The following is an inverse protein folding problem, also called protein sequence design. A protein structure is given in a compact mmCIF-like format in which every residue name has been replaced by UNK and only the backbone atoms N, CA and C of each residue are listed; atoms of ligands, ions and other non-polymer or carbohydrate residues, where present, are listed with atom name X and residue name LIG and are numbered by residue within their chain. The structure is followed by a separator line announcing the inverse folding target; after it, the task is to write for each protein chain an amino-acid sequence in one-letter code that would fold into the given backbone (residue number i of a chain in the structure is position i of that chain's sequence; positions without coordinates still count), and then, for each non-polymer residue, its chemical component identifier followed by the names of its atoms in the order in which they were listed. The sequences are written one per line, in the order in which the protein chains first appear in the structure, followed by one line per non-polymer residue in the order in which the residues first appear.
data_IF_153649820826
#
_entry.id   IF_153649820826
#
_cell.length_a   1.000
_cell.length_b   1.000
_cell.length_c   1.000
_cell.angle_alpha   90.00
_cell.angle_beta   90.00
_cell.angle_gamma   90.00
#
_symmetry.space_group_name_H-M   'P 1'
#
loop_
_entity.id
_entity.type
_entity.pdbx_description
1 polymer ?
#
# COMPACT_ATOMS: atom_id res chain seq x y z
N UNK A 1 36.92 -16.58 75.17
CA UNK A 1 37.11 -14.92 74.96
C UNK A 1 36.03 -14.87 73.61
N UNK A 2 35.09 -14.87 73.25
CA UNK A 2 34.30 -14.41 72.04
C UNK A 2 35.20 -13.13 71.66
N UNK A 3 35.76 -13.56 70.35
CA UNK A 3 36.43 -12.41 70.03
C UNK A 3 35.22 -11.69 68.85
N UNK A 4 34.20 -10.87 69.02
CA UNK A 4 33.83 -10.01 68.02
C UNK A 4 34.18 -9.22 66.83
N UNK A 5 34.68 -9.90 65.87
CA UNK A 5 34.86 -9.34 64.70
C UNK A 5 34.11 -8.83 64.16
N UNK A 6 33.29 -7.43 64.99
CA UNK A 6 32.97 -5.86 64.60
C UNK A 6 34.05 -5.93 62.77
N UNK A 7 33.45 -6.56 61.74
CA UNK A 7 34.24 -5.60 60.85
C UNK A 7 33.69 -4.13 60.39
N UNK A 8 34.40 -3.21 60.77
CA UNK A 8 34.22 -2.02 60.64
C UNK A 8 33.59 -1.68 59.49
N UNK A 9 32.03 -1.60 58.80
CA UNK A 9 32.09 -0.96 58.18
C UNK A 9 32.57 0.22 57.60
N UNK A 10 33.57 0.78 56.98
CA UNK A 10 34.25 1.66 56.61
C UNK A 10 33.06 2.23 55.27
N UNK A 11 32.67 3.58 56.04
CA UNK A 11 31.22 4.11 55.07
C UNK A 11 31.78 4.03 54.11
N UNK A 12 30.85 3.94 53.31
CA UNK A 12 30.89 3.63 51.62
C UNK A 12 31.87 5.18 51.42
N UNK A 13 32.35 5.56 50.72
CA UNK A 13 32.99 6.64 50.37
C UNK A 13 32.18 6.99 49.22
N UNK A 14 31.81 8.54 49.16
CA UNK A 14 30.68 9.28 47.99
C UNK A 14 30.97 8.47 46.34
N UNK A 15 32.51 8.07 45.83
CA UNK A 15 33.28 7.32 44.89
C UNK A 15 32.41 6.05 44.70
N UNK A 16 32.58 5.34 45.60
CA UNK A 16 31.76 4.35 45.34
C UNK A 16 30.12 4.30 44.94
N UNK A 17 29.10 5.53 45.62
CA UNK A 17 27.84 5.74 45.02
C UNK A 17 28.03 6.29 43.62
N UNK A 18 28.94 7.06 43.08
CA UNK A 18 29.12 7.74 41.86
C UNK A 18 29.48 5.99 40.78
N UNK A 19 30.07 5.25 41.33
CA UNK A 19 30.21 4.03 40.26
C UNK A 19 28.70 2.98 40.24
N UNK A 20 28.63 2.78 41.35
CA UNK A 20 27.82 2.36 41.49
C UNK A 20 26.15 2.57 40.16
N UNK A 21 26.17 4.23 40.78
CA UNK A 21 24.74 5.18 39.92
C UNK A 21 25.43 4.83 38.45
N UNK A 22 26.65 5.14 38.37
CA UNK A 22 27.34 5.26 36.48
C UNK A 22 27.05 3.86 35.73
N UNK A 23 26.89 2.67 36.96
CA UNK A 23 27.15 0.89 36.16
C UNK A 23 25.49 1.05 36.11
N UNK A 24 24.61 1.41 37.20
CA UNK A 24 23.06 1.61 36.53
C UNK A 24 22.83 2.37 35.22
N UNK A 25 23.73 3.37 35.18
CA UNK A 25 22.99 4.27 34.21
C UNK A 25 23.81 4.07 32.79
N UNK A 26 24.98 3.38 33.06
CA UNK A 26 25.51 2.74 31.69
C UNK A 26 25.02 1.63 31.02
N UNK A 27 24.11 0.94 32.12
CA UNK A 27 23.61 -0.22 31.87
C UNK A 27 22.11 -0.05 30.96
N UNK A 28 21.38 0.88 32.17
CA UNK A 28 20.26 1.72 30.98
C UNK A 28 20.07 2.21 29.87
N UNK A 29 21.43 3.24 29.51
CA UNK A 29 21.83 3.83 28.48
C UNK A 29 22.04 3.10 27.03
N UNK A 30 22.78 2.04 27.40
CA UNK A 30 23.12 0.94 26.62
C UNK A 30 21.91 0.03 26.52
N UNK A 31 21.42 -0.31 27.10
CA UNK A 31 20.51 -0.72 26.50
C UNK A 31 19.15 0.10 25.66
N UNK A 32 18.79 0.92 25.67
CA UNK A 32 18.49 2.13 24.70
C UNK A 32 19.16 2.26 23.67
N UNK A 33 20.46 3.01 24.25
CA UNK A 33 21.06 2.76 22.69
C UNK A 33 21.37 1.51 21.49
N UNK A 34 21.26 0.43 22.67
CA UNK A 34 21.27 -1.15 21.22
C UNK A 34 19.65 -1.15 21.12
N UNK A 35 18.66 -0.47 21.70
CA UNK A 35 17.12 -1.42 21.02
C UNK A 35 17.00 0.63 19.94
N UNK A 36 17.13 0.75 19.99
CA UNK A 36 17.33 2.23 19.05
C UNK A 36 18.05 2.17 17.91
N UNK A 37 19.06 1.58 17.73
CA UNK A 37 19.75 1.51 16.89
C UNK A 37 19.26 -0.13 16.24
N UNK A 38 18.63 -0.89 16.70
CA UNK A 38 18.07 -2.45 16.39
C UNK A 38 17.15 -1.91 15.74
N UNK A 39 15.93 -0.73 16.27
CA UNK A 39 15.15 -0.87 15.78
C UNK A 39 15.04 0.39 14.00
N UNK A 40 16.45 1.14 14.16
CA UNK A 40 16.65 1.95 12.46
C UNK A 40 16.77 0.76 11.80
N UNK A 41 17.74 -0.10 12.46
CA UNK A 41 18.59 -1.36 11.35
C UNK A 41 17.50 -2.16 10.53
N UNK A 42 16.03 -2.34 11.38
CA UNK A 42 15.00 -3.40 11.07
C UNK A 42 14.26 -2.55 10.74
N UNK A 43 14.05 -1.29 10.49
CA UNK A 43 13.26 -0.43 9.68
C UNK A 43 13.00 -0.28 8.43
N UNK A 44 14.72 0.00 8.17
CA UNK A 44 15.95 0.01 7.14
C UNK A 44 15.32 -1.38 6.45
N UNK A 45 15.47 -2.24 6.65
CA UNK A 45 14.96 -3.71 6.15
C UNK A 45 13.38 -4.20 5.69
N UNK A 46 12.95 -3.48 6.85
CA UNK A 46 11.43 -3.53 6.62
C UNK A 46 11.27 -2.56 5.36
N UNK A 47 11.87 -1.60 5.02
CA UNK A 47 11.34 -0.49 4.40
C UNK A 47 11.68 -1.09 2.90
N UNK A 48 12.45 -1.71 2.69
CA UNK A 48 13.14 -2.52 1.46
C UNK A 48 12.02 -3.25 0.52
N UNK A 49 12.02 -4.02 1.90
CA UNK A 49 10.93 -5.45 1.50
C UNK A 49 9.55 -4.65 1.46
N UNK A 50 8.64 -3.68 1.65
CA UNK A 50 7.80 -2.99 1.01
C UNK A 50 8.04 -2.30 -0.05
N UNK A 51 9.29 -1.51 -0.50
CA UNK A 51 9.54 -1.20 -1.63
C UNK A 51 9.45 -1.98 -2.85
N UNK A 52 9.92 -3.57 -2.71
CA UNK A 52 10.12 -4.04 -3.56
C UNK A 52 8.79 -4.60 -4.20
N UNK A 53 8.08 -5.21 -2.49
CA UNK A 53 6.65 -5.15 -2.79
C UNK A 53 5.70 -4.45 -3.88
N UNK A 54 5.47 -3.27 -3.25
CA UNK A 54 4.90 -2.31 -4.26
C UNK A 54 5.62 -1.67 -6.11
N UNK A 55 6.71 -2.39 -5.78
CA UNK A 55 7.09 -2.03 -7.09
C UNK A 55 6.56 -3.43 -8.18
N UNK A 56 6.34 -4.36 -7.84
CA UNK A 56 6.19 -5.69 -8.51
C UNK A 56 4.35 -5.35 -8.32
N UNK A 57 3.47 -4.63 -7.08
CA UNK A 57 2.44 -4.61 -7.08
C UNK A 57 2.16 -3.33 -8.30
N UNK A 58 2.81 -2.47 -8.75
CA UNK A 58 2.46 -1.31 -9.15
C UNK A 58 2.71 -1.39 -10.93
N UNK A 59 3.72 -2.66 -11.19
CA UNK A 59 3.83 -2.89 -12.03
C UNK A 59 2.79 -3.87 -12.73
N UNK A 60 1.70 -4.84 -12.05
CA UNK A 60 1.11 -5.75 -12.39
C UNK A 60 -0.21 -4.86 -13.04
N UNK A 61 -0.64 -3.11 -11.72
CA UNK A 61 -1.34 -2.54 -11.90
C UNK A 61 -1.13 -1.84 -13.10
N UNK A 62 0.04 -1.45 -13.81
CA UNK A 62 0.24 -0.74 -14.93
C UNK A 62 -0.22 -1.69 -16.34
N UNK A 63 0.28 -2.92 -16.42
CA UNK A 63 -0.04 -4.08 -17.48
C UNK A 63 -1.36 -3.78 -17.53
N UNK A 64 -1.94 -4.04 -16.00
CA UNK A 64 -3.69 -4.49 -16.13
C UNK A 64 -4.09 -2.91 -17.00
N UNK A 65 -3.83 -1.68 -16.35
CA UNK A 65 -4.33 -0.77 -16.89
C UNK A 65 -4.38 -0.42 -17.86
N UNK A 66 -2.94 -0.28 -18.64
CA UNK A 66 -2.49 -0.17 -20.38
C UNK A 66 -3.34 -1.63 -21.28
N UNK A 67 -4.03 -2.51 -20.35
CA UNK A 67 -4.87 -3.39 -21.22
C UNK A 67 -6.27 -3.11 -21.40
N UNK A 68 -6.63 -2.58 -20.16
CA UNK A 68 -7.67 -1.91 -19.79
C UNK A 68 -7.81 -0.73 -20.50
N UNK A 69 -7.33 0.25 -20.79
CA UNK A 69 -7.31 1.33 -21.88
C UNK A 69 -6.91 0.98 -23.68
N UNK A 70 -6.44 0.10 -23.52
CA UNK A 70 -6.84 -0.28 -25.18
C UNK A 70 -8.04 -1.02 -25.41
N UNK A 71 -8.86 -1.91 -24.08
CA UNK A 71 -9.79 -2.86 -24.48
C UNK A 71 -10.88 -1.58 -24.92
N UNK A 72 -10.56 -0.53 -23.49
CA UNK A 72 -12.26 0.69 -23.82
C UNK A 72 -12.00 1.00 -24.54
N UNK A 73 -10.76 1.81 -25.23
CA UNK A 73 -10.76 2.27 -26.84
C UNK A 73 -11.07 1.21 -27.94
N UNK A 74 -11.18 -0.22 -28.03
CA UNK A 74 -11.82 -1.10 -28.47
C UNK A 74 -13.27 -0.85 -28.74
N UNK A 75 -14.17 -1.20 -27.38
CA UNK A 75 -15.42 -1.33 -27.38
C UNK A 75 -15.59 0.03 -27.51
N UNK A 76 -15.09 1.53 -27.13
CA UNK A 76 -15.78 2.65 -27.79
C UNK A 76 -15.83 2.56 -29.55
N UNK A 77 -14.89 2.23 -30.01
CA UNK A 77 -14.81 2.20 -31.51
C UNK A 77 -15.88 1.74 -32.14
N UNK A 78 -16.27 0.18 -30.98
CA UNK A 78 -17.78 -0.76 -31.88
C UNK A 78 -18.84 -0.30 -31.62
N UNK A 79 -18.70 0.55 -30.37
CA UNK A 79 -20.20 1.45 -29.84
C UNK A 79 -20.38 2.69 -30.94
N UNK A 80 -19.30 3.26 -31.59
CA UNK A 80 -19.86 4.32 -32.70
C UNK A 80 -19.86 3.58 -33.68
N UNK A 81 -19.68 2.62 -33.95
CA UNK A 81 -20.33 1.98 -35.18
C UNK A 81 -21.59 1.25 -35.21
N UNK A 82 -21.92 0.72 -34.00
CA UNK A 82 -23.48 0.05 -33.58
C UNK A 82 -24.18 1.51 -33.19
N UNK A 83 -23.78 2.68 -32.97
CA UNK A 83 -24.52 3.70 -32.99
C UNK A 83 -25.37 4.42 -34.36
N UNK A 84 -23.93 4.11 -35.08
CA UNK A 84 -24.41 4.53 -36.45
C UNK A 84 -25.10 3.33 -37.18
N UNK A 85 -25.16 1.77 -37.20
CA UNK A 85 -25.81 0.90 -37.74
C UNK A 85 -27.54 0.83 -37.57
N UNK A 86 -27.70 1.41 -36.03
CA UNK A 86 -28.88 1.78 -35.49
C UNK A 86 -29.33 2.83 -35.66
N UNK A 87 -28.94 3.84 -35.97
CA UNK A 87 -29.39 5.41 -36.31
C UNK A 87 -29.84 5.67 -37.97
N UNK A 88 -29.01 4.61 -38.81
CA UNK A 88 -29.56 5.19 -40.54
C UNK A 88 -30.16 3.61 -40.84
N UNK A 89 -31.26 4.29 -42.00
CA UNK A 89 -32.21 3.42 -42.38
C UNK A 89 -31.87 2.07 -43.25
N UNK A 90 -30.52 1.83 -43.11
CA UNK A 90 -29.90 0.50 -43.98
C UNK A 90 -30.34 -0.69 -43.47
N UNK A 91 -31.93 -0.50 -43.81
CA UNK A 91 -32.62 -2.11 -43.29
C UNK A 91 -32.16 -3.52 -44.24
N UNK A 92 -31.74 -2.72 -45.73
CA UNK A 92 -30.98 -3.51 -46.85
C UNK A 92 -29.97 -4.55 -46.57
N UNK A 93 -28.70 -3.58 -45.83
CA UNK A 93 -27.41 -3.99 -45.59
C UNK A 93 -27.14 -4.14 -44.11
N UNK A 94 -28.17 -4.06 -43.02
CA UNK A 94 -27.61 -4.54 -41.36
C UNK A 94 -28.72 -5.34 -41.57
N UNK A 95 -27.63 -6.40 -41.02
CA UNK A 95 -27.94 -7.74 -40.56
C UNK A 95 -28.19 -7.95 -39.12
N UNK A 96 -29.62 -8.95 -37.97
CA UNK A 96 -29.48 -8.99 -37.21
C UNK A 96 -27.93 -9.41 -36.44
N UNK A 97 -27.86 -10.34 -36.82
CA UNK A 97 -26.09 -10.65 -36.74
C UNK A 97 -25.09 -9.53 -36.37
N UNK A 98 -24.80 -8.82 -36.83
CA UNK A 98 -24.18 -7.78 -37.04
C UNK A 98 -24.83 -6.49 -35.68
N UNK A 99 -26.20 -6.30 -35.66
CA UNK A 99 -26.70 -5.85 -34.29
C UNK A 99 -25.81 -6.20 -33.26
N UNK A 100 -25.96 -7.68 -33.35
CA UNK A 100 -26.21 -8.80 -31.88
C UNK A 100 -24.04 -8.46 -32.02
N UNK A 101 -23.44 -8.59 -32.87
CA UNK A 101 -21.95 -8.41 -32.21
C UNK A 101 -21.29 -7.41 -31.98
N UNK A 102 -22.12 -6.21 -32.70
CA UNK A 102 -21.53 -5.12 -32.34
C UNK A 102 -22.35 -4.82 -30.60
N UNK A 103 -23.34 -5.10 -30.09
CA UNK A 103 -24.02 -4.77 -29.18
C UNK A 103 -23.15 -5.80 -27.94
N UNK A 104 -23.05 -6.81 -28.27
CA UNK A 104 -21.90 -7.62 -27.27
C UNK A 104 -21.07 -7.10 -26.87
N UNK A 105 -20.15 -6.28 -27.62
CA UNK A 105 -18.99 -5.53 -27.06
C UNK A 105 -19.51 -4.92 -25.88
N UNK A 106 -20.84 -4.24 -25.80
CA UNK A 106 -21.66 -2.96 -24.33
C UNK A 106 -21.68 -3.77 -23.06
N UNK A 107 -21.89 -4.79 -23.30
CA UNK A 107 -21.99 -5.46 -21.71
C UNK A 107 -20.67 -6.20 -21.31
N UNK A 108 -19.43 -6.62 -21.72
CA UNK A 108 -18.33 -6.58 -21.19
C UNK A 108 -17.01 -5.39 -21.19
N UNK A 109 -17.52 -4.94 -20.10
CA UNK A 109 -16.72 -4.09 -19.48
C UNK A 109 -16.24 -4.03 -17.96
N UNK A 110 -14.67 -4.82 -18.41
CA UNK A 110 -13.69 -5.45 -17.08
C UNK A 110 -13.49 -3.79 -16.21
N UNK A 111 -13.45 -3.65 -15.28
CA UNK A 111 -12.61 -2.72 -13.90
C UNK A 111 -11.47 -3.45 -13.70
N UNK A 112 -10.89 -1.95 -13.30
CA UNK A 112 -9.61 -2.30 -12.71
C UNK A 112 -10.03 -2.51 -11.24
N UNK A 113 -8.47 -3.73 -10.80
CA UNK A 113 -8.72 -3.89 -9.82
C UNK A 113 -7.01 -3.80 -8.95
N UNK A 114 -6.82 -2.95 -8.32
CA UNK A 114 -5.13 -2.48 -7.93
C UNK A 114 -5.09 -3.90 -6.92
N UNK A 115 -3.85 -4.04 -6.79
CA UNK A 115 -3.48 -5.36 -5.70
C UNK A 115 -2.68 -4.40 -4.64
N UNK A 116 -4.04 -3.55 -3.72
CA UNK A 116 -3.44 -2.98 -2.22
C UNK A 116 -3.19 -3.41 -0.83
N UNK A 117 -2.15 -4.78 -1.52
CA UNK A 117 -2.38 -5.71 -0.17
C UNK A 117 -0.84 -4.99 0.80
N UNK A 118 0.23 -3.82 -0.13
CA UNK A 118 1.30 -4.15 0.83
C UNK A 118 0.77 -2.27 1.19
N UNK A 119 0.18 -1.58 0.56
CA UNK A 119 -0.25 -0.31 1.34
C UNK A 119 -1.02 -0.47 2.11
N UNK A 120 -1.57 -1.56 2.20
CA UNK A 120 -3.14 -1.67 3.70
C UNK A 120 -2.19 -1.95 4.68
N UNK A 121 -0.78 -2.80 4.59
CA UNK A 121 0.13 -3.19 5.26
C UNK A 121 0.90 -1.87 5.86
N UNK A 122 1.36 -1.32 5.16
CA UNK A 122 2.16 0.14 5.27
C UNK A 122 1.24 0.71 6.50
N UNK A 123 -0.32 0.98 5.78
CA UNK A 123 -1.60 1.71 6.57
C UNK A 123 -1.17 1.27 8.13
N UNK A 124 -1.88 -0.04 8.07
CA UNK A 124 -2.08 -0.81 8.97
C UNK A 124 -1.02 -0.81 10.34
N UNK A 125 0.58 -1.29 9.81
CA UNK A 125 0.93 -1.02 10.65
C UNK A 125 2.11 0.27 11.04
N UNK A 126 1.45 1.23 10.53
CA UNK A 126 2.02 2.63 11.09
C UNK A 126 3.76 2.98 9.60
N UNK A 127 4.00 1.75 9.41
CA UNK A 127 4.97 1.83 8.03
C UNK A 127 5.11 3.21 7.17
N UNK A 128 4.27 3.66 7.01
CA UNK A 128 4.47 5.13 6.29
C UNK A 128 5.66 5.55 5.97
N UNK A 129 5.78 5.92 7.34
CA UNK A 129 6.62 6.96 8.09
C UNK A 129 8.48 6.33 7.36
N UNK A 130 8.46 4.99 7.42
CA UNK A 130 9.92 4.43 7.16
C UNK A 130 10.23 4.89 5.13
N UNK A 131 9.04 4.93 5.13
CA UNK A 131 9.49 5.12 3.63
C UNK A 131 10.13 6.48 2.92
N UNK A 132 9.50 7.21 3.99
CA UNK A 132 9.82 8.73 3.94
C UNK A 132 9.23 9.58 3.46
N UNK A 133 8.42 11.02 3.50
CA UNK A 133 7.94 11.95 3.59
C UNK A 133 7.54 11.96 2.59
N UNK A 134 8.18 11.96 1.26
CA UNK A 134 7.83 12.17 -0.29
C UNK A 134 7.30 11.02 -1.05
N UNK A 135 7.78 9.51 -0.54
CA UNK A 135 7.89 8.46 -1.10
C UNK A 135 5.84 8.39 -0.67
N UNK A 136 6.06 8.53 1.09
CA UNK A 136 4.66 8.08 1.81
C UNK A 136 3.70 9.00 1.15
N UNK A 137 3.74 10.58 0.65
CA UNK A 137 2.51 11.13 -0.05
C UNK A 137 1.96 10.51 -1.23
N UNK A 138 3.56 9.92 -2.13
CA UNK A 138 3.10 9.52 -3.25
C UNK A 138 2.13 8.26 -2.81
N UNK A 139 2.39 7.67 -2.11
CA UNK A 139 1.46 6.14 -1.80
C UNK A 139 0.36 6.33 -1.40
N UNK A 140 0.42 7.41 -0.98
CA UNK A 140 -1.27 8.04 -0.61
C UNK A 140 -1.99 8.54 -1.41
N UNK A 141 -1.19 8.89 -2.56
CA UNK A 141 -1.80 9.73 -3.26
C UNK A 141 -2.57 8.46 -4.73
N UNK A 142 -1.79 7.55 -4.60
CA UNK A 142 -2.01 6.46 -5.67
C UNK A 142 -3.08 5.93 -4.67
N UNK A 143 -3.00 5.06 -3.34
CA UNK A 143 -4.64 4.98 -2.53
C UNK A 143 -5.46 5.59 -2.87
N UNK A 144 -5.47 6.81 -2.95
CA UNK A 144 -6.66 8.12 -2.87
C UNK A 144 -7.11 7.48 -3.98
N UNK A 145 -6.49 7.49 -5.27
CA UNK A 145 -7.48 7.44 -7.07
C UNK A 145 -7.64 5.61 -7.15
N UNK A 146 -6.96 5.01 -6.33
CA UNK A 146 -8.19 3.80 -6.54
C UNK A 146 -8.97 3.59 -5.97
N UNK A 147 -8.98 4.34 -4.44
CA UNK A 147 -10.53 4.01 -4.01
C UNK A 147 -11.78 5.36 -4.56
N UNK A 148 -11.20 6.27 -5.39
CA UNK A 148 -11.95 7.05 -6.57
C UNK A 148 -12.32 6.62 -7.54
N UNK A 149 -11.52 5.37 -8.51
CA UNK A 149 -11.98 4.68 -9.60
C UNK A 149 -13.01 3.37 -8.64
N UNK A 150 -12.86 3.07 -7.67
CA UNK A 150 -13.36 1.79 -6.96
C UNK A 150 -14.93 2.31 -6.41
N UNK A 151 -15.21 4.18 -6.26
CA UNK A 151 -16.01 4.05 -5.79
C UNK A 151 -17.06 4.53 -7.31
N UNK A 152 -16.48 5.29 -8.24
CA UNK A 152 -17.19 5.32 -9.49
C UNK A 152 -17.55 3.91 -9.70
N UNK A 153 -16.89 2.89 -9.56
CA UNK A 153 -17.19 1.50 -10.59
C UNK A 153 -18.43 0.77 -9.78
N UNK A 154 -18.28 1.25 -8.49
CA UNK A 154 -19.83 0.99 -7.56
C UNK A 154 -20.83 1.85 -8.24
N UNK A 155 -20.42 3.05 -8.21
CA UNK A 155 -22.10 4.03 -8.82
C UNK A 155 -22.55 3.63 -9.72
N UNK A 156 -21.51 2.80 -10.93
CA UNK A 156 -22.09 2.43 -12.17
C UNK A 156 -22.93 1.31 -12.54
N UNK A 157 -22.17 0.24 -11.57
CA UNK A 157 -23.13 -0.87 -10.81
C UNK A 157 -24.16 -1.02 -11.09
N UNK A 158 -24.62 -0.16 -9.70
CA UNK A 158 -26.13 0.13 -9.11
C UNK A 158 -27.30 1.27 -9.99
N UNK A 159 -26.35 1.86 -10.76
CA UNK A 159 -27.28 2.47 -11.81
C UNK A 159 -27.75 1.84 -12.75
N UNK A 160 -27.00 0.38 -13.56
CA UNK A 160 -27.56 -0.55 -14.56
C UNK A 160 -27.79 -2.03 -13.77
N UNK A 161 -28.24 -2.27 -12.55
CA UNK A 161 -28.75 -3.34 -11.81
C UNK A 161 -30.42 -3.10 -11.58
N UNK A 162 -30.96 -2.24 -12.03
CA UNK A 162 -32.10 -1.75 -12.03
C UNK A 162 -32.87 -2.58 -12.78
#
# INVERSE_FOLDING_TARGET
MEVHHHSHSSGKKWSHYFWEFFMLFLAVSAGFLVENQREHYVEHQRAKIYAANLYDELKKDTIQLNYLSRNLKNVSSKLDTFCVLVKEDHRETVTNGMLYYYSSFVTNVEYFSSNNTTIEQLKSSGNLRIMGNRLAYKISEYDRKNRELEKEYSLSKVEFSK
#
